data_IF_496940073130
#
_entry.id   IF_496940073130
#
_cell.length_a   1.000
_cell.length_b   1.000
_cell.length_c   1.000
_cell.angle_alpha   90.00
_cell.angle_beta   90.00
_cell.angle_gamma   90.00
#
_symmetry.space_group_name_H-M   'P 1'
#
loop_
_entity.id
_entity.type
_entity.pdbx_description
1 polymer ?
#
# COMPACT_ATOMS: atom_id res chain seq x y z
N UNK A 1 4.35 4.40 -7.61
CA UNK A 1 2.91 3.90 -7.60
C UNK A 1 1.88 4.81 -6.93
N UNK A 2 2.32 5.49 -5.44
CA UNK A 2 1.95 5.94 -4.59
C UNK A 2 1.21 7.48 -5.61
N UNK A 3 1.97 7.98 -6.31
CA UNK A 3 2.24 9.40 -7.37
C UNK A 3 0.67 9.21 -7.95
N UNK A 4 0.40 7.96 -8.43
CA UNK A 4 -0.66 7.72 -9.26
C UNK A 4 -1.94 7.89 -8.81
N UNK A 5 -2.21 7.62 -7.27
CA UNK A 5 -3.55 7.17 -6.87
C UNK A 5 -3.38 8.49 -6.28
N UNK A 6 -5.11 9.45 -7.19
CA UNK A 6 -5.78 11.01 -6.76
C UNK A 6 -6.10 11.20 -5.45
N UNK A 7 -6.08 10.32 -4.53
CA UNK A 7 -6.68 10.68 -3.04
C UNK A 7 -4.77 10.39 -2.48
N UNK A 8 -3.54 10.09 -2.94
CA UNK A 8 -2.68 10.72 -1.85
C UNK A 8 -2.37 12.25 -2.75
N UNK A 9 -2.36 12.87 -1.49
CA UNK A 9 -1.82 14.02 -1.41
C UNK A 9 0.06 14.55 -1.17
N UNK A 10 0.50 13.74 -0.52
CA UNK A 10 1.87 13.59 -0.13
C UNK A 10 2.49 12.12 0.12
N UNK A 11 3.36 12.01 -0.11
CA UNK A 11 4.10 10.35 0.16
C UNK A 11 5.86 10.73 0.52
N UNK A 12 5.48 10.76 2.00
CA UNK A 12 6.95 11.02 2.98
C UNK A 12 7.73 9.42 2.56
N UNK A 13 9.31 9.23 1.91
CA UNK A 13 10.21 8.52 1.69
C UNK A 13 10.67 8.00 3.19
N UNK A 14 10.34 6.77 4.00
CA UNK A 14 11.08 6.81 5.16
C UNK A 14 12.55 5.94 4.92
N UNK A 15 13.25 6.31 5.99
CA UNK A 15 14.49 5.52 6.07
C UNK A 15 13.98 4.17 6.48
N UNK A 16 14.78 3.15 6.18
CA UNK A 16 14.07 2.03 6.48
C UNK A 16 15.30 1.51 7.89
N UNK A 17 16.34 2.31 8.07
CA UNK A 17 17.55 1.66 9.00
C UNK A 17 17.06 2.72 10.36
N UNK A 18 16.66 3.73 10.36
CA UNK A 18 16.51 4.20 11.20
C UNK A 18 14.84 4.86 12.23
N UNK A 19 14.49 4.38 13.19
CA UNK A 19 13.07 4.69 13.89
C UNK A 19 12.85 5.85 13.98
N UNK A 20 14.17 7.00 14.69
CA UNK A 20 14.20 8.26 14.64
C UNK A 20 14.06 9.11 13.75
N UNK A 21 15.01 8.48 12.67
CA UNK A 21 14.43 9.84 11.68
C UNK A 21 13.05 9.12 11.08
N UNK A 22 12.57 8.15 10.75
CA UNK A 22 11.67 7.69 10.47
C UNK A 22 9.94 8.55 10.89
N UNK A 23 10.08 8.67 12.45
CA UNK A 23 8.94 9.71 13.31
C UNK A 23 9.64 11.41 13.09
N UNK A 24 10.78 11.72 12.87
CA UNK A 24 11.11 12.69 12.64
C UNK A 24 10.88 13.38 11.34
N UNK A 25 10.88 12.34 10.24
CA UNK A 25 10.15 12.74 8.77
C UNK A 25 8.69 13.32 9.09
N UNK A 26 8.20 12.36 9.84
CA UNK A 26 6.89 12.16 9.77
C UNK A 26 6.21 13.79 10.79
N UNK A 27 6.89 13.89 11.70
CA UNK A 27 6.68 15.11 12.76
C UNK A 27 7.00 16.26 12.00
N UNK A 28 7.54 16.34 11.26
CA UNK A 28 7.90 17.71 10.12
C UNK A 28 6.79 17.76 9.31
N UNK A 29 5.59 17.34 8.72
CA UNK A 29 4.25 17.18 8.18
C UNK A 29 3.55 18.01 9.19
N UNK A 30 2.47 17.91 8.63
CA UNK A 30 1.62 18.63 8.96
C UNK A 30 0.72 17.49 10.78
N UNK A 31 0.74 17.78 11.49
CA UNK A 31 0.01 16.74 12.54
C UNK A 31 -1.21 15.89 12.63
N UNK A 32 -0.68 14.84 11.59
CA UNK A 32 -2.21 14.01 11.50
C UNK A 32 -2.60 13.71 12.59
N UNK A 33 -4.26 13.53 12.31
CA UNK A 33 -5.09 13.76 13.50
C UNK A 33 -5.30 12.25 13.65
N UNK A 34 -4.97 11.06 12.42
CA UNK A 34 -5.49 9.89 12.68
C UNK A 34 -4.15 9.04 11.82
N UNK A 35 -3.65 7.98 12.07
CA UNK A 35 -2.81 7.35 11.82
C UNK A 35 -3.66 5.51 11.13
N UNK A 36 -3.65 5.82 10.11
CA UNK A 36 -3.94 3.62 9.63
C UNK A 36 -2.82 3.03 9.39
N UNK A 37 -3.21 1.71 9.95
CA UNK A 37 -1.69 1.15 9.85
C UNK A 37 -1.98 -0.41 9.11
N UNK A 38 -1.84 -0.15 7.81
CA UNK A 38 -1.71 -1.39 7.18
C UNK A 38 -0.97 -2.63 7.52
N UNK A 39 0.43 -2.40 7.79
CA UNK A 39 1.25 -3.75 8.35
C UNK A 39 1.24 -3.98 9.66
N UNK A 40 1.20 -5.39 9.58
CA UNK A 40 1.36 -5.55 11.73
C UNK A 40 2.53 -6.18 12.48
N UNK A 41 3.58 -4.49 11.71
CA UNK A 41 4.92 -4.82 12.45
C UNK A 41 4.46 -3.65 13.66
N UNK A 42 5.32 -4.52 14.83
CA UNK A 42 5.53 -3.71 15.76
C UNK A 42 6.06 -1.99 15.97
N UNK A 43 7.32 -1.83 15.13
CA UNK A 43 8.02 -0.89 14.42
C UNK A 43 7.13 -0.08 13.98
N UNK A 44 6.10 -0.27 12.59
CA UNK A 44 5.37 0.52 12.70
C UNK A 44 4.28 1.05 13.15
N UNK A 45 3.81 0.28 14.26
CA UNK A 45 3.16 0.80 15.68
C UNK A 45 3.64 1.82 16.76
N UNK A 46 5.25 1.79 16.87
CA UNK A 46 6.09 2.43 17.34
C UNK A 46 6.31 3.54 16.81
N UNK A 47 6.66 3.78 15.49
CA UNK A 47 6.48 4.96 14.57
C UNK A 47 5.20 5.69 14.73
N UNK A 48 4.32 5.20 14.20
CA UNK A 48 3.07 5.79 14.24
C UNK A 48 2.31 6.44 16.05
N UNK A 49 2.98 5.60 16.87
CA UNK A 49 2.95 6.20 18.34
C UNK A 49 3.80 7.63 18.57
N UNK A 50 5.09 7.21 17.66
CA UNK A 50 6.02 8.67 18.36
C UNK A 50 6.24 9.91 17.19
N UNK A 51 5.02 9.34 16.86
CA UNK A 51 4.20 10.59 15.80
C UNK A 51 3.34 11.28 16.09
N UNK A 52 2.94 10.76 17.08
CA UNK A 52 2.03 11.84 18.21
C UNK A 52 0.08 12.03 17.53
N UNK A 53 0.44 11.02 16.38
CA UNK A 53 -1.14 11.07 16.21
C UNK A 53 -2.21 10.34 17.27
N UNK A 54 -3.64 11.23 17.39
CA UNK A 54 -4.44 10.71 18.76
C UNK A 54 -4.87 9.67 18.36
N UNK A 55 -5.50 9.37 17.33
CA UNK A 55 -5.91 7.73 16.47
C UNK A 55 -5.47 6.94 15.48
N UNK A 56 -4.73 6.05 16.54
CA UNK A 56 -3.96 4.95 15.84
C UNK A 56 -4.69 3.49 15.46
N UNK A 57 -5.11 3.36 14.30
CA UNK A 57 -6.40 2.14 14.16
C UNK A 57 -5.45 1.17 12.86
N UNK A 58 -5.79 -0.03 13.30
CA UNK A 58 -5.30 -1.12 12.58
C UNK A 58 -5.67 -2.59 13.60
N UNK A 59 -4.87 -3.48 12.95
CA UNK A 59 -5.27 -5.02 13.57
C UNK A 59 -4.24 -5.05 14.53
N UNK A 60 -4.99 -6.29 15.74
CA UNK A 60 -4.13 -6.27 16.64
C UNK A 60 -2.67 -6.72 16.61
N UNK A 61 -2.75 -7.31 15.62
CA UNK A 61 -1.47 -8.11 15.02
C UNK A 61 -0.56 -8.91 16.22
N UNK A 62 0.27 -8.96 16.18
CA UNK A 62 1.55 -9.51 17.18
C UNK A 62 2.31 -8.34 18.14
N UNK A 63 1.71 -8.29 19.19
CA UNK A 63 2.33 -7.38 20.00
C UNK A 63 1.91 -5.76 20.45
N UNK A 64 1.41 -5.39 19.34
CA UNK A 64 1.09 -4.01 18.98
C UNK A 64 -0.25 -3.24 19.78
N UNK A 65 -1.04 -4.37 19.97
CA UNK A 65 -2.07 -3.87 20.64
C UNK A 65 -2.22 -2.59 21.63
N UNK A 66 -0.89 -2.10 22.57
CA UNK A 66 -1.02 -1.55 23.55
C UNK A 66 -0.42 -0.26 23.04
N UNK A 67 -0.36 0.20 21.52
CA UNK A 67 0.33 1.15 20.83
C UNK A 67 -0.62 2.18 19.95
N UNK A 68 -2.13 0.88 19.97
CA UNK A 68 -3.43 1.53 18.87
C UNK A 68 -4.20 2.04 19.54
N UNK A 69 -4.99 3.03 19.19
CA UNK A 69 -6.04 3.72 19.85
C UNK A 69 -7.26 2.70 19.81
N UNK A 70 -7.70 2.67 18.13
CA UNK A 70 -8.62 1.67 17.74
C UNK A 70 -8.51 0.22 17.52
N UNK A 71 -8.68 -0.62 17.59
CA UNK A 71 -8.27 -2.35 17.57
C UNK A 71 -9.59 -3.10 16.03
N UNK A 72 -9.38 -3.08 14.70
CA UNK A 72 -10.33 -3.46 14.27
C UNK A 72 -10.43 -4.75 14.48
N UNK A 73 -11.43 -5.29 14.56
CA UNK A 73 -12.14 -6.86 15.27
C UNK A 73 -11.41 -7.65 13.51
N UNK A 74 -11.20 -8.80 14.09
CA UNK A 74 -10.68 -10.07 13.00
C UNK A 74 -11.31 -11.11 13.18
N UNK A 75 -12.12 -11.27 11.94
CA UNK A 75 -13.19 -12.60 11.95
C UNK A 75 -12.68 -13.75 12.99
N UNK A 76 -12.60 -14.10 13.71
CA UNK A 76 -12.43 -15.54 14.36
C UNK A 76 -13.02 -16.82 13.82
N UNK A 77 -13.78 -16.50 12.51
CA UNK A 77 -14.15 -17.69 11.54
C UNK A 77 -12.97 -18.30 10.77
N UNK A 78 -13.45 -19.71 11.36
CA UNK A 78 -11.86 -20.57 10.74
C UNK A 78 -13.03 -20.82 9.44
N UNK A 79 -12.63 -19.87 8.15
CA UNK A 79 -13.52 -19.76 6.94
C UNK A 79 -12.14 -19.96 5.67
N UNK A 80 -12.09 -20.12 4.58
CA UNK A 80 -11.02 -19.65 3.41
C UNK A 80 -10.83 -18.25 3.87
N UNK A 81 -9.66 -18.09 3.38
CA UNK A 81 -8.59 -16.87 3.79
C UNK A 81 -9.20 -15.64 2.90
N UNK A 82 -9.26 -14.92 3.93
CA UNK A 82 -9.88 -13.40 3.31
C UNK A 82 -8.75 -13.07 1.96
N UNK A 83 -9.38 -12.46 1.33
CA UNK A 83 -8.58 -11.51 0.37
C UNK A 83 -7.97 -10.32 1.26
N UNK A 84 -6.85 -9.67 0.69
CA UNK A 84 -6.32 -8.63 1.29
C UNK A 84 -6.60 -7.66 1.03
N UNK A 85 -7.27 -7.33 -0.03
CA UNK A 85 -8.00 -6.23 -0.26
C UNK A 85 -9.15 -5.28 0.68
N UNK A 86 -10.03 -6.98 0.50
CA UNK A 86 -11.91 -6.97 2.04
C UNK A 86 -10.72 -6.44 3.31
N UNK A 87 -9.38 -7.33 3.57
CA UNK A 87 -9.21 -6.81 4.60
C UNK A 87 -8.59 -5.60 4.80
N UNK A 88 -8.03 -4.63 3.76
CA UNK A 88 -7.86 -3.39 4.17
C UNK A 88 -8.87 -2.44 4.19
N UNK A 89 -10.03 -3.01 3.27
CA UNK A 89 -11.34 -2.26 3.75
C UNK A 89 -12.14 -2.13 4.26
N UNK A 90 -12.11 -3.27 5.28
CA UNK A 90 -12.68 -3.64 6.41
C UNK A 90 -11.84 -2.61 7.57
N UNK A 91 -10.47 -2.12 6.99
CA UNK A 91 -10.06 -0.93 8.16
C UNK A 91 -11.30 0.40 8.09
N UNK A 92 -11.52 0.57 6.47
CA UNK A 92 -12.23 2.11 6.43
C UNK A 92 -13.43 1.75 6.71
N UNK A 93 -14.07 0.58 6.67
CA UNK A 93 -15.31 0.45 7.28
C UNK A 93 -15.78 1.12 8.54
N UNK A 94 -14.77 0.40 9.52
CA UNK A 94 -14.28 0.84 10.88
C UNK A 94 -14.31 1.86 11.48
N UNK A 95 -13.73 2.32 10.66
CA UNK A 95 -13.40 3.75 11.02
C UNK A 95 -14.72 4.81 10.09
N UNK A 96 -15.85 4.72 9.90
CA UNK A 96 -16.75 5.17 9.45
C UNK A 96 -17.00 5.33 7.68
N UNK A 97 -16.23 4.83 6.95
CA UNK A 97 -16.26 4.81 5.47
C UNK A 97 -17.49 4.21 5.02
N UNK A 98 -17.95 4.45 4.00
CA UNK A 98 -18.97 3.49 3.28
C UNK A 98 -18.06 2.91 2.05
N UNK A 99 -17.71 1.32 2.37
CA UNK A 99 -16.75 0.74 1.03
C UNK A 99 -18.02 0.28 0.50
N UNK A 100 -18.89 0.30 0.37
CA UNK A 100 -20.31 -0.44 -0.82
C UNK A 100 -19.61 -1.48 -1.47
N UNK A 101 -19.37 -0.91 -2.96
CA UNK A 101 -19.24 -1.79 -3.70
C UNK A 101 -17.52 -1.31 -4.26
N UNK A 102 -16.66 -1.10 -3.16
CA UNK A 102 -15.09 -0.47 -3.20
C UNK A 102 -14.51 -1.77 -4.40
N UNK A 103 -14.77 -2.80 -3.96
CA UNK A 103 -14.07 -4.02 -4.80
C UNK A 103 -14.28 -3.86 -6.34
N UNK A 104 -15.69 -3.45 -6.76
CA UNK A 104 -16.51 -3.61 -7.55
C UNK A 104 -16.34 -2.13 -8.75
N UNK A 105 -15.91 -1.37 -7.80
CA UNK A 105 -15.21 0.14 -8.55
C UNK A 105 -14.20 -0.61 -9.39
N UNK A 106 -14.48 0.05 -11.22
CA UNK A 106 -14.21 -0.40 -12.46
C UNK A 106 -12.87 0.58 -12.09
N UNK A 107 -11.98 -0.89 -11.98
CA UNK A 107 -10.39 -0.34 -12.17
C UNK A 107 -10.19 0.86 -13.08
N UNK A 108 -9.76 1.59 -12.18
CA UNK A 108 -9.87 3.62 -12.88
C UNK A 108 -8.60 3.06 -13.84
N UNK A 109 -9.76 2.99 -15.53
CA UNK A 109 -8.29 2.94 -16.54
C UNK A 109 -7.26 3.88 -16.14
N UNK A 110 -6.40 3.26 -15.45
CA UNK A 110 -5.12 4.11 -15.50
C UNK A 110 -4.16 4.97 -16.65
N UNK A 111 -5.19 4.77 -17.90
CA UNK A 111 -5.25 5.02 -19.22
C UNK A 111 -5.77 6.52 -19.12
N UNK A 112 -6.11 6.85 -17.92
CA UNK A 112 -6.17 8.56 -17.59
C UNK A 112 -5.20 9.33 -16.87
N UNK A 113 -5.16 8.84 -15.92
CA UNK A 113 -3.98 9.30 -15.45
C UNK A 113 -2.17 9.75 -14.97
N UNK A 114 -2.07 9.94 -16.52
CA UNK A 114 -1.01 9.75 -16.84
C UNK A 114 -0.65 8.96 -18.21
N UNK A 115 -1.89 9.91 -19.47
CA UNK A 115 -0.95 9.44 -20.61
C UNK A 115 0.08 8.83 -20.35
N UNK A 116 0.59 7.46 -20.24
CA UNK A 116 2.25 6.82 -20.69
C UNK A 116 3.31 7.65 -21.43
N UNK A 117 3.50 9.19 -21.01
CA UNK A 117 4.31 9.99 -21.71
C UNK A 117 5.49 9.36 -20.98
N UNK A 118 5.88 8.52 -20.24
CA UNK A 118 7.05 8.14 -19.77
C UNK A 118 7.66 6.50 -20.45
N UNK A 119 6.54 6.18 -21.28
CA UNK A 119 6.81 4.53 -22.45
C UNK A 119 7.77 5.23 -23.19
N UNK A 120 7.43 6.43 -23.94
CA UNK A 120 8.27 7.05 -25.24
C UNK A 120 9.50 7.76 -24.90
N UNK A 121 9.68 8.02 -22.92
CA UNK A 121 11.16 8.57 -22.98
C UNK A 121 11.73 7.35 -22.80
N UNK A 122 11.36 6.09 -22.16
CA UNK A 122 12.43 5.01 -22.08
C UNK A 122 12.20 3.88 -23.14
N UNK A 123 11.32 4.25 -24.05
CA UNK A 123 11.65 4.04 -26.00
C UNK A 123 12.81 4.55 -26.84
N UNK A 124 12.97 5.60 -26.26
CA UNK A 124 13.99 6.55 -27.04
C UNK A 124 15.35 5.14 -27.21
N UNK A 125 15.39 4.16 -26.16
CA UNK A 125 16.50 3.56 -26.32
C UNK A 125 16.08 2.22 -27.59
N UNK A 126 15.09 2.06 -27.90
CA UNK A 126 14.62 0.84 -28.60
C UNK A 126 13.07 1.56 -29.42
N UNK A 127 13.23 1.85 -30.48
CA UNK A 127 12.42 2.00 -31.70
C UNK A 127 11.39 1.03 -31.67
N UNK A 128 10.54 0.83 -31.32
CA UNK A 128 9.11 -0.55 -31.32
C UNK A 128 8.65 0.28 -32.07
N UNK A 129 8.31 -0.30 -33.64
CA UNK A 129 7.37 0.19 -34.47
C UNK A 129 6.12 -0.03 -34.08
N UNK A 130 5.21 1.21 -34.13
CA UNK A 130 4.19 1.65 -33.78
C UNK A 130 2.86 0.79 -34.21
N UNK A 131 3.30 -0.49 -34.96
CA UNK A 131 2.07 -1.18 -35.21
C UNK A 131 1.75 -2.40 -34.93
N UNK A 132 2.61 -2.57 -33.67
CA UNK A 132 2.51 -4.45 -33.14
C UNK A 132 1.80 -4.60 -31.97
N UNK A 133 1.33 -5.34 -31.66
CA UNK A 133 0.63 -6.35 -30.31
C UNK A 133 1.97 -6.25 -29.28
N UNK A 134 1.58 -5.23 -28.18
CA UNK A 134 2.91 -5.42 -27.49
C UNK A 134 2.53 -6.58 -25.80
N UNK A 135 3.33 -7.20 -25.91
CA UNK A 135 3.16 -8.09 -24.82
C UNK A 135 4.27 -7.78 -24.05
N UNK A 136 3.60 -7.52 -21.84
CA UNK A 136 4.47 -7.71 -21.00
C UNK A 136 4.74 -8.64 -20.37
N UNK A 137 5.46 -9.27 -19.90
CA UNK A 137 6.29 -10.21 -19.14
C UNK A 137 7.05 -9.81 -18.18
N UNK A 138 6.58 -10.74 -17.10
CA UNK A 138 6.94 -10.57 -15.80
C UNK A 138 7.41 -11.62 -15.00
N UNK A 139 8.69 -11.83 -14.77
CA UNK A 139 8.82 -13.62 -15.09
C UNK A 139 9.46 -13.74 -13.34
N UNK A 140 9.94 -12.40 -13.06
CA UNK A 140 10.44 -12.31 -11.64
C UNK A 140 9.00 -12.46 -10.54
N UNK A 141 9.74 -12.88 -9.52
CA UNK A 141 8.72 -13.08 -7.91
C UNK A 141 9.82 -12.56 -7.15
N UNK A 142 8.88 -11.78 -5.87
CA UNK A 142 9.26 -11.04 -4.72
C UNK A 142 9.67 -12.13 -3.57
N UNK A 143 8.70 -13.24 -3.55
CA UNK A 143 8.76 -14.63 -2.73
C UNK A 143 9.51 -15.46 -2.70
N UNK A 144 11.12 -15.50 -3.63
CA UNK A 144 11.76 -15.82 -3.72
C UNK A 144 11.94 -16.71 -5.55
N UNK A 145 13.26 -17.62 -5.83
CA UNK A 145 13.13 -18.20 -7.15
C UNK A 145 12.24 -19.68 -7.34
N UNK A 146 11.51 -19.99 -6.39
CA UNK A 146 10.45 -21.49 -6.41
C UNK A 146 8.95 -20.73 -7.47
N UNK A 147 9.09 -19.20 -6.68
CA UNK A 147 7.69 -18.76 -7.66
C UNK A 147 8.13 -17.92 -8.98
N UNK A 148 9.69 -17.79 -9.61
CA UNK A 148 9.76 -17.38 -10.50
C UNK A 148 9.52 -18.28 -11.48
N UNK A 149 9.41 -17.40 -12.88
CA UNK A 149 9.55 -18.61 -14.06
C UNK A 149 10.42 -18.95 -14.69
N UNK A 150 11.33 -19.96 -15.08
CA UNK A 150 12.05 -20.57 -15.51
C UNK A 150 13.13 -19.53 -16.46
N UNK A 151 14.10 -19.15 -16.48
CA UNK A 151 14.85 -18.52 -17.98
C UNK A 151 14.75 -19.64 -19.12
N UNK A 152 14.32 -20.51 -18.95
CA UNK A 152 14.66 -21.56 -20.37
C UNK A 152 13.10 -21.43 -20.96
N UNK A 153 12.34 -21.15 -20.76
CA UNK A 153 11.12 -21.40 -21.07
C UNK A 153 10.39 -19.63 -21.99
#
# INVERSE_FOLDING_TARGET
MWKLVPQVDAVVSLTRNSLLATVFSIRRQSGFDVAILLPNSLRVALEAWLSGAARRVGYRGHSRRWLLSQIIPESLRRGPLEHQATHYLRIAQEIGAETGDALCLPRQNHAKAGRIQDISDSTKAVPLASDRVKLGLCPGAEYGPAKRWLPER
#
